data_IF_626398268383
#
_entry.id   IF_626398268383
#
_cell.length_a   1.000
_cell.length_b   1.000
_cell.length_c   1.000
_cell.angle_alpha   90.00
_cell.angle_beta   90.00
_cell.angle_gamma   90.00
#
_symmetry.space_group_name_H-M   'P 1'
#
loop_
_entity.id
_entity.type
_entity.pdbx_description
1 polymer ?
#
# COMPACT_ATOMS: atom_id res chain seq x y z
N UNK A 1 -6.86 -8.90 -1.41
CA UNK A 1 -7.01 -8.83 0.17
C UNK A 1 -5.36 -9.20 0.81
N UNK A 2 -5.46 -8.17 2.07
CA UNK A 2 -4.08 -8.44 2.85
C UNK A 2 -4.55 -9.39 3.62
N UNK A 3 -3.19 -10.31 3.86
CA UNK A 3 -2.94 -11.78 4.40
C UNK A 3 -2.50 -11.41 5.77
N UNK A 4 -1.01 -10.77 5.84
CA UNK A 4 -0.13 -10.19 6.70
C UNK A 4 0.42 -9.38 6.44
N UNK A 5 0.89 -7.95 7.18
CA UNK A 5 1.67 -7.55 7.09
C UNK A 5 3.19 -7.13 7.93
N UNK A 6 4.49 -7.47 7.57
CA UNK A 6 5.54 -7.25 8.50
C UNK A 6 6.71 -6.57 8.88
N UNK A 7 6.81 -5.39 9.36
CA UNK A 7 7.86 -4.83 9.42
C UNK A 7 9.09 -4.66 10.69
N UNK A 8 9.57 -4.16 10.34
CA UNK A 8 11.22 -4.21 11.24
C UNK A 8 11.74 -2.98 11.17
N UNK A 9 12.48 -2.18 12.63
CA UNK A 9 13.28 -1.22 12.88
C UNK A 9 12.66 -0.25 12.06
N UNK A 10 11.36 -0.05 12.17
CA UNK A 10 10.57 1.21 11.78
C UNK A 10 10.32 2.19 13.20
N UNK A 11 10.55 3.48 13.94
CA UNK A 11 9.96 4.15 14.34
C UNK A 11 9.83 4.09 15.72
N UNK A 12 8.99 3.50 16.46
CA UNK A 12 8.86 3.09 17.57
C UNK A 12 8.71 1.65 17.67
N UNK A 13 9.29 0.78 16.72
CA UNK A 13 9.47 -0.60 16.31
C UNK A 13 11.02 -1.10 16.33
N UNK A 14 11.69 -1.60 17.40
CA UNK A 14 12.95 -2.10 16.72
C UNK A 14 13.11 -3.54 16.14
N UNK A 15 12.15 -4.42 17.10
CA UNK A 15 11.88 -5.61 16.55
C UNK A 15 10.91 -5.64 15.80
N UNK A 16 10.64 -7.15 15.09
CA UNK A 16 9.77 -7.60 13.75
C UNK A 16 8.13 -7.04 14.65
N UNK A 17 7.49 -6.74 13.70
CA UNK A 17 5.87 -6.23 14.14
C UNK A 17 4.85 -7.20 13.54
N UNK A 18 4.01 -7.91 13.56
CA UNK A 18 3.21 -8.33 12.23
C UNK A 18 2.07 -8.30 12.62
N UNK A 19 0.96 -7.28 11.49
CA UNK A 19 -0.01 -7.06 11.42
C UNK A 19 -1.06 -7.99 10.60
N UNK A 20 -1.26 -9.22 11.29
CA UNK A 20 -1.85 -10.85 10.45
C UNK A 20 -3.44 -10.42 10.75
N UNK A 21 -3.74 -10.89 9.38
CA UNK A 21 -5.25 -11.31 8.73
C UNK A 21 -6.01 -12.56 9.33
N UNK A 22 -4.96 -13.40 9.38
CA UNK A 22 -5.48 -14.69 9.40
C UNK A 22 -6.21 -15.15 10.97
N UNK A 23 -7.38 -15.79 10.24
CA UNK A 23 -8.76 -15.76 11.96
C UNK A 23 -7.60 -16.68 12.13
N UNK A 24 -7.14 -16.96 13.72
CA UNK A 24 -6.56 -18.15 14.79
C UNK A 24 -7.98 -18.70 15.70
N UNK A 25 -8.35 -19.68 16.05
CA UNK A 25 -9.62 -20.44 16.83
C UNK A 25 -10.23 -19.65 16.92
N UNK A 26 -11.34 -18.72 15.81
CA UNK A 26 -12.44 -18.28 16.42
C UNK A 26 -13.36 -19.33 16.71
N UNK A 27 -13.80 -19.41 18.04
CA UNK A 27 -15.35 -20.47 18.35
C UNK A 27 -16.33 -19.82 17.73
N UNK A 28 -16.70 -18.66 17.54
CA UNK A 28 -17.96 -17.73 16.94
C UNK A 28 -17.79 -17.07 15.69
N UNK A 29 -18.85 -16.69 15.39
CA UNK A 29 -19.16 -15.84 13.83
C UNK A 29 -18.23 -16.33 12.86
N UNK A 30 -17.99 -17.63 12.72
CA UNK A 30 -17.42 -18.34 11.65
C UNK A 30 -17.95 -17.39 10.38
N UNK A 31 -19.17 -17.16 9.94
CA UNK A 31 -19.64 -16.84 8.81
C UNK A 31 -19.54 -15.91 8.48
N UNK A 32 -18.72 -14.44 9.25
CA UNK A 32 -18.02 -13.83 8.63
C UNK A 32 -16.54 -13.48 8.01
N UNK A 33 -16.49 -14.90 8.28
CA UNK A 33 -14.40 -15.05 7.46
C UNK A 33 -14.50 -14.96 6.29
N UNK A 34 -13.76 -14.87 5.83
CA UNK A 34 -13.24 -14.59 4.32
C UNK A 34 -12.60 -16.35 3.78
N UNK A 35 -12.69 -16.90 2.92
CA UNK A 35 -11.92 -17.65 2.92
C UNK A 35 -11.40 -18.17 1.59
N UNK A 36 -9.98 -18.13 1.94
CA UNK A 36 -9.32 -18.32 0.59
C UNK A 36 -8.38 -19.04 0.76
N UNK A 37 -9.26 -20.45 0.10
CA UNK A 37 -8.77 -21.86 -0.22
C UNK A 37 -8.53 -22.33 1.45
N UNK A 38 -7.89 -22.99 1.89
CA UNK A 38 -7.65 -23.08 3.20
C UNK A 38 -7.73 -22.40 4.52
N UNK A 39 -7.12 -21.29 4.03
CA UNK A 39 -7.21 -20.01 5.22
C UNK A 39 -8.51 -19.36 5.17
N UNK A 40 -8.14 -18.86 6.29
CA UNK A 40 -9.60 -18.23 7.21
C UNK A 40 -9.12 -16.99 7.49
N UNK A 41 -9.64 -15.74 6.65
CA UNK A 41 -9.20 -14.44 6.45
C UNK A 41 -10.28 -13.70 7.36
N UNK A 42 -9.69 -12.24 8.12
CA UNK A 42 -10.26 -11.93 9.11
C UNK A 42 -11.20 -10.86 7.81
N UNK A 43 -12.37 -10.03 7.99
CA UNK A 43 -12.45 -8.99 7.21
C UNK A 43 -12.37 -7.47 7.93
N UNK A 44 -11.95 -7.74 8.92
CA UNK A 44 -11.13 -6.47 9.81
C UNK A 44 -10.50 -6.68 11.26
N UNK A 45 -9.64 -5.78 11.29
CA UNK A 45 -8.58 -5.86 12.37
C UNK A 45 -9.35 -4.43 13.02
N UNK A 46 -8.90 -4.47 14.17
CA UNK A 46 -8.56 -3.33 15.30
C UNK A 46 -7.73 -3.29 16.19
N UNK A 47 -6.61 -2.44 16.45
CA UNK A 47 -5.18 -1.96 16.89
C UNK A 47 -6.02 -0.95 18.14
N UNK A 48 -5.79 -1.61 19.21
CA UNK A 48 -5.85 -1.15 20.24
C UNK A 48 -4.80 -1.17 21.63
N UNK A 49 -4.51 -0.11 22.13
CA UNK A 49 -3.76 0.20 23.30
C UNK A 49 -3.24 1.56 23.75
N UNK A 50 -2.18 1.63 24.94
CA UNK A 50 -2.43 2.87 25.61
C UNK A 50 -1.73 3.38 24.55
N UNK A 51 -1.89 5.09 24.84
CA UNK A 51 -1.26 6.34 24.20
C UNK A 51 0.08 5.64 24.61
N UNK A 52 0.94 6.72 23.08
CA UNK A 52 2.35 6.52 22.85
C UNK A 52 2.47 4.71 22.84
N UNK A 53 1.67 3.84 22.61
CA UNK A 53 2.18 2.51 22.35
C UNK A 53 2.36 1.66 20.72
N UNK A 54 1.96 3.31 19.76
CA UNK A 54 2.82 2.69 18.55
C UNK A 54 1.76 2.59 17.67
N UNK A 55 0.39 2.56 18.11
CA UNK A 55 -0.69 2.19 17.14
C UNK A 55 -0.64 2.99 15.57
N UNK A 56 -0.32 4.32 16.12
CA UNK A 56 -0.11 4.91 14.90
C UNK A 56 0.58 4.89 14.05
N UNK A 57 1.80 4.16 14.33
CA UNK A 57 3.15 3.94 13.36
C UNK A 57 3.06 2.50 13.20
N UNK A 58 1.55 1.52 13.49
CA UNK A 58 1.74 -0.01 12.51
C UNK A 58 1.17 1.24 11.34
N UNK A 59 0.14 1.50 11.25
CA UNK A 59 -0.62 2.73 10.34
C UNK A 59 0.35 3.23 9.05
N UNK A 60 1.28 3.89 9.87
CA UNK A 60 2.03 4.48 9.47
C UNK A 60 3.15 3.96 8.64
N UNK A 61 3.33 2.99 9.32
CA UNK A 61 4.48 1.76 8.34
C UNK A 61 3.72 1.27 7.30
N UNK A 62 2.22 0.70 7.14
CA UNK A 62 1.65 0.24 6.11
C UNK A 62 1.68 1.57 5.17
N UNK A 63 1.05 2.73 5.55
CA UNK A 63 1.08 3.56 4.56
C UNK A 63 2.49 4.24 3.97
N UNK A 64 3.74 4.05 4.45
CA UNK A 64 4.77 4.75 3.66
C UNK A 64 5.22 3.63 3.02
N UNK A 65 5.25 2.35 3.36
CA UNK A 65 5.37 1.54 2.71
C UNK A 65 4.81 1.19 1.10
N UNK A 66 3.57 1.23 1.49
CA UNK A 66 2.54 1.17 0.20
C UNK A 66 2.79 2.67 -0.51
N UNK A 67 2.93 3.99 -0.33
CA UNK A 67 3.12 5.00 -0.54
C UNK A 67 4.70 4.79 -1.63
N UNK A 68 5.90 3.79 -1.30
CA UNK A 68 6.90 3.86 -1.85
C UNK A 68 6.81 3.00 -2.50
N UNK A 69 6.18 2.60 -2.59
CA UNK A 69 6.21 1.09 -3.49
C UNK A 69 5.04 1.66 -4.99
N UNK A 70 4.20 2.57 -4.79
CA UNK A 70 3.26 2.89 -5.40
C UNK A 70 3.80 3.81 -6.14
N UNK A 71 4.60 4.85 -5.81
CA UNK A 71 5.45 6.44 -6.56
C UNK A 71 6.90 6.31 -6.65
N UNK A 72 7.63 5.39 -6.00
CA UNK A 72 9.15 5.33 -6.00
C UNK A 72 9.65 5.49 -7.45
N UNK A 73 9.23 4.96 -8.05
CA UNK A 73 9.55 5.57 -9.76
C UNK A 73 9.31 6.94 -9.97
N UNK A 74 8.13 7.76 -9.51
CA UNK A 74 8.35 8.75 -9.72
C UNK A 74 8.61 9.72 -8.58
N UNK A 75 9.18 9.42 -7.59
CA UNK A 75 9.62 10.98 -6.39
C UNK A 75 11.39 10.21 -6.46
N UNK A 76 11.34 9.02 -6.47
CA UNK A 76 13.11 8.77 -6.44
C UNK A 76 14.03 8.88 -7.56
N UNK A 77 14.87 9.87 -7.62
CA UNK A 77 16.08 10.17 -7.98
C UNK A 77 17.37 9.78 -8.16
N UNK A 78 18.12 9.78 -8.72
CA UNK A 78 19.60 9.06 -8.07
C UNK A 78 20.08 9.32 -6.73
N UNK A 79 19.77 10.73 -6.60
CA UNK A 79 20.52 11.36 -5.31
C UNK A 79 19.27 11.01 -4.55
N UNK A 80 18.15 10.98 -4.03
CA UNK A 80 16.96 10.95 -3.56
C UNK A 80 17.46 10.16 -1.79
N UNK A 81 16.82 10.23 -0.83
CA UNK A 81 16.89 9.50 0.28
C UNK A 81 15.38 8.96 0.10
N UNK A 82 15.29 7.43 0.55
CA UNK A 82 14.33 6.79 0.60
C UNK A 82 13.80 7.08 2.03
N UNK A 83 12.64 7.59 2.22
CA UNK A 83 11.66 8.46 3.33
C UNK A 83 11.60 7.13 4.37
N UNK A 84 12.35 6.34 4.59
CA UNK A 84 12.36 5.68 6.02
C UNK A 84 12.69 6.41 7.33
N UNK A 85 12.13 5.92 8.52
CA UNK A 85 12.56 6.56 10.11
C UNK A 85 12.94 4.92 10.54
N UNK A 86 14.24 4.69 10.64
CA UNK A 86 14.76 3.55 11.83
C UNK A 86 14.46 3.95 12.95
N UNK A 87 14.39 3.22 13.98
CA UNK A 87 14.11 2.93 15.13
C UNK A 87 15.51 3.54 15.78
N UNK A 88 15.48 4.84 16.65
CA UNK A 88 15.97 6.12 16.53
C UNK A 88 16.50 6.24 18.37
N UNK A 89 15.62 4.88 19.17
CA UNK A 89 16.57 4.94 20.20
C UNK A 89 17.46 3.98 21.12
N UNK A 90 18.15 3.75 19.61
CA UNK A 90 19.76 2.59 19.86
C UNK A 90 20.34 2.67 18.49
N UNK A 91 21.64 3.23 19.18
CA UNK A 91 22.37 3.75 17.79
C UNK A 91 22.79 2.51 17.08
N UNK A 92 22.50 1.18 17.25
CA UNK A 92 22.54 -0.08 16.45
C UNK A 92 21.33 -0.04 15.34
N UNK A 93 20.22 0.00 16.01
CA UNK A 93 18.83 -0.20 15.18
C UNK A 93 19.18 1.14 14.44
N UNK A 94 20.13 2.24 14.34
CA UNK A 94 19.36 3.51 13.88
C UNK A 94 20.43 3.52 12.43
N UNK A 95 21.34 2.05 12.16
CA UNK A 95 22.08 2.13 11.16
C UNK A 95 21.55 1.00 10.95
N UNK A 96 20.85 0.30 11.16
CA UNK A 96 20.11 -1.34 10.73
C UNK A 96 19.09 -0.66 9.83
N UNK A 97 19.03 -1.81 8.59
CA UNK A 97 17.85 -1.13 7.56
C UNK A 97 16.45 -1.38 8.28
N UNK A 98 15.31 -0.93 7.73
CA UNK A 98 14.51 -0.98 8.16
C UNK A 98 13.46 -1.92 7.11
N UNK A 99 12.77 -3.04 7.23
CA UNK A 99 12.49 -3.80 6.86
C UNK A 99 10.49 -4.52 6.72
N UNK A 100 10.19 -4.17 5.21
CA UNK A 100 8.67 -4.36 5.52
C UNK A 100 8.22 -5.44 3.88
N UNK A 101 7.58 -6.16 4.58
CA UNK A 101 7.06 -7.09 3.96
C UNK A 101 5.15 -7.63 3.95
N UNK A 102 4.70 -7.76 2.73
CA UNK A 102 3.03 -7.78 2.41
C UNK A 102 3.39 -9.36 1.73
N UNK A 103 1.79 -10.26 2.51
CA UNK A 103 1.17 -11.19 2.24
C UNK A 103 0.21 -10.94 1.44
N UNK A 104 -0.41 -11.03 0.34
CA UNK A 104 -1.54 -10.70 0.10
C UNK A 104 -2.02 -11.52 -1.09
N UNK A 105 -3.54 -11.50 -1.51
CA UNK A 105 -4.17 -12.07 -2.72
C UNK A 105 -4.84 -11.36 -3.39
N UNK A 106 -4.74 -11.25 -4.82
CA UNK A 106 -5.51 -10.58 -6.06
C UNK A 106 -5.44 -11.65 -6.88
N UNK A 107 -6.55 -11.54 -7.67
CA UNK A 107 -7.10 -12.29 -8.54
C UNK A 107 -6.75 -13.76 -8.37
N UNK A 108 -7.10 -14.52 -6.86
CA UNK A 108 -6.93 -15.82 -6.65
C UNK A 108 -5.44 -16.18 -6.64
N UNK A 109 -4.36 -15.04 -7.11
CA UNK A 109 -3.23 -15.64 -6.81
C UNK A 109 -2.39 -15.11 -5.33
N UNK A 110 -1.48 -15.53 -4.78
CA UNK A 110 -1.27 -15.09 -3.41
C UNK A 110 0.40 -14.75 -3.56
N UNK A 111 0.40 -13.93 -3.04
CA UNK A 111 2.02 -12.58 -3.17
C UNK A 111 2.69 -12.63 -2.09
N UNK A 112 3.99 -13.01 -1.91
CA UNK A 112 4.73 -12.26 -0.98
C UNK A 112 5.67 -11.50 -1.82
N UNK A 113 5.42 -9.76 -1.29
CA UNK A 113 6.70 -8.65 -1.32
C UNK A 113 7.03 -8.11 -0.36
N UNK A 114 8.34 -8.17 -0.35
CA UNK A 114 9.19 -7.39 0.99
C UNK A 114 10.34 -6.78 0.36
N UNK A 115 10.67 -6.38 1.18
CA UNK A 115 12.17 -5.12 1.16
C UNK A 115 12.81 -4.78 1.99
N UNK A 116 14.08 -4.72 2.04
CA UNK A 116 14.98 -3.78 3.11
C UNK A 116 15.63 -2.53 2.64
N UNK A 117 15.56 -1.77 3.07
CA UNK A 117 16.27 -0.45 3.28
C UNK A 117 16.72 0.22 4.07
N UNK A 118 17.72 1.10 3.68
CA UNK A 118 18.49 2.79 4.18
C UNK A 118 17.82 3.37 4.04
N UNK A 119 18.09 5.00 4.17
CA UNK A 119 17.80 6.13 3.74
C UNK A 119 18.28 6.11 1.99
N UNK A 120 19.65 5.64 2.18
CA UNK A 120 20.40 5.58 0.82
C UNK A 120 20.23 4.49 -0.56
N UNK A 121 19.36 3.87 0.26
CA UNK A 121 19.88 2.18 -0.45
C UNK A 121 18.87 0.90 -0.46
N UNK A 122 18.40 0.39 -1.56
CA UNK A 122 17.74 -0.66 -1.11
C UNK A 122 18.27 -2.06 -0.95
N UNK A 123 18.54 -2.52 0.15
CA UNK A 123 19.56 -4.24 0.53
C UNK A 123 18.64 -5.25 0.03
N UNK A 124 17.43 -5.58 0.25
CA UNK A 124 16.84 -6.25 -0.14
C UNK A 124 15.69 -6.29 -0.92
N UNK A 125 15.05 -7.17 -1.71
CA UNK A 125 13.92 -6.81 -2.32
C UNK A 125 13.27 -8.53 -2.96
N UNK A 126 12.30 -8.64 -3.06
CA UNK A 126 11.59 -9.72 -3.60
C UNK A 126 10.35 -9.92 -3.69
N UNK A 127 10.06 -10.69 -4.98
CA UNK A 127 8.37 -11.20 -5.18
C UNK A 127 8.57 -12.60 -5.70
N UNK A 128 7.58 -13.44 -4.91
CA UNK A 128 6.64 -14.27 -5.04
C UNK A 128 6.08 -14.37 -5.33
N UNK A 129 5.10 -15.38 -5.72
CA UNK A 129 3.77 -15.95 -6.46
C UNK A 129 3.68 -16.95 -6.49
N UNK A 130 2.56 -17.51 -6.25
CA UNK A 130 1.63 -18.69 -5.60
C UNK A 130 0.47 -19.16 -6.74
N UNK A 131 0.86 -19.18 -8.98
CA UNK A 131 -0.29 -18.81 -9.74
C UNK A 131 -1.11 -20.36 -9.79
N UNK A 132 -0.21 -21.30 -9.15
CA UNK A 132 -0.83 -22.84 -9.44
C UNK A 132 -0.76 -23.52 -7.66
N UNK A 133 -0.67 -22.71 -7.08
CA UNK A 133 -0.72 -22.81 -5.27
C UNK A 133 0.70 -23.01 -5.09
N UNK A 134 1.40 -23.38 -5.59
CA UNK A 134 2.80 -23.78 -4.61
C UNK A 134 4.07 -21.84 -4.75
N UNK A 135 4.54 -21.76 -4.25
CA UNK A 135 5.49 -20.96 -4.02
C UNK A 135 6.33 -20.48 -5.22
N UNK A 136 6.58 -19.84 -6.07
CA UNK A 136 7.72 -19.42 -7.44
C UNK A 136 7.94 -18.28 -6.96
N UNK A 137 9.54 -17.94 -7.00
CA UNK A 137 10.29 -16.78 -7.33
C UNK A 137 9.67 -16.20 -8.55
N UNK A 138 9.14 -14.91 -8.68
CA UNK A 138 9.47 -13.88 -9.67
C UNK A 138 10.75 -13.89 -9.57
N UNK A 139 11.21 -12.31 -8.82
CA UNK A 139 12.65 -12.47 -8.69
C UNK A 139 13.36 -12.34 -7.48
N UNK A 140 14.34 -12.22 -6.94
CA UNK A 140 15.21 -11.75 -5.90
C UNK A 140 16.27 -10.57 -5.85
N UNK A 141 16.52 -9.81 -5.17
CA UNK A 141 17.79 -8.59 -5.27
C UNK A 141 18.27 -8.74 -3.64
N UNK A 142 19.66 -8.82 -4.00
CA UNK A 142 20.72 -8.42 -2.65
C UNK A 142 21.15 -7.38 -3.12
N UNK A 143 21.34 -5.74 -3.03
CA UNK A 143 22.00 -4.23 -3.17
C UNK A 143 21.77 -4.64 -4.72
N UNK A 144 22.64 -5.09 -5.54
CA UNK A 144 22.02 -4.55 -7.05
C UNK A 144 22.15 -6.34 -7.97
N UNK A 145 22.68 -7.04 -7.15
CA UNK A 145 22.33 -8.63 -7.38
C UNK A 145 21.30 -9.23 -7.41
N UNK A 146 20.81 -8.68 -8.86
CA UNK A 146 19.68 -9.80 -9.12
C UNK A 146 19.35 -11.20 -9.66
N UNK A 147 18.52 -12.12 -9.37
CA UNK A 147 17.58 -13.36 -9.75
C UNK A 147 16.64 -13.07 -10.22
N UNK A 148 16.45 -13.67 -11.58
CA UNK A 148 15.12 -13.84 -12.06
C UNK A 148 14.79 -14.98 -12.24
N UNK A 149 13.02 -15.14 -12.44
CA UNK A 149 12.65 -16.21 -13.09
C UNK A 149 11.53 -15.97 -13.89
N UNK A 150 11.74 -16.89 -15.30
CA UNK A 150 10.22 -16.39 -16.16
C UNK A 150 11.06 -15.37 -17.19
N UNK A 151 10.41 -14.38 -17.45
CA UNK A 151 11.10 -12.99 -18.18
C UNK A 151 12.59 -12.63 -18.03
N UNK A 152 12.95 -13.93 -18.37
CA UNK A 152 15.06 -13.52 -17.47
C UNK A 152 15.15 -12.05 -18.69
N UNK A 153 15.11 -12.06 -19.99
CA UNK A 153 15.74 -11.02 -20.69
C UNK A 153 15.09 -9.57 -20.27
N UNK A 154 14.05 -9.31 -20.54
CA UNK A 154 13.30 -8.01 -19.91
C UNK A 154 13.71 -7.86 -18.43
N UNK A 155 13.76 -8.66 -17.58
CA UNK A 155 14.04 -8.39 -15.74
C UNK A 155 15.36 -7.89 -16.03
N UNK A 156 16.33 -8.86 -16.76
CA UNK A 156 17.90 -8.56 -16.27
C UNK A 156 17.99 -6.94 -17.18
N UNK A 157 17.67 -6.71 -18.49
CA UNK A 157 17.43 -5.32 -18.77
C UNK A 157 17.18 -4.07 -17.60
N UNK A 158 16.01 -4.51 -17.09
CA UNK A 158 15.55 -3.51 -16.07
C UNK A 158 16.54 -3.07 -14.71
N UNK A 159 17.06 -4.84 -14.70
CA UNK A 159 17.80 -4.79 -13.68
C UNK A 159 19.13 -3.55 -13.48
N UNK A 160 19.42 -3.76 -14.81
CA UNK A 160 20.75 -2.43 -15.48
C UNK A 160 20.26 -1.29 -15.03
N UNK A 161 18.97 -0.82 -15.22
CA UNK A 161 18.45 0.39 -14.73
C UNK A 161 17.61 0.86 -14.01
N UNK A 162 18.08 0.16 -12.95
CA UNK A 162 17.38 0.57 -11.40
C UNK A 162 18.60 0.82 -10.52
N UNK A 163 18.13 2.14 -10.10
CA UNK A 163 19.45 2.72 -9.13
C UNK A 163 19.53 2.23 -7.93
N UNK A 164 20.26 1.97 -7.24
CA UNK A 164 20.14 1.84 -5.66
C UNK A 164 18.74 2.18 -4.74
N UNK A 165 18.73 3.03 -4.55
CA UNK A 165 17.58 3.63 -3.55
C UNK A 165 16.40 3.07 -4.85
N UNK A 166 15.88 2.37 -5.67
CA UNK A 166 14.61 2.28 -6.46
C UNK A 166 14.46 1.10 -6.37
N UNK A 167 12.99 0.56 -6.16
CA UNK A 167 12.35 -1.03 -5.72
C UNK A 167 12.55 -1.29 -7.64
N UNK A 168 13.19 -2.14 -7.78
CA UNK A 168 12.76 -2.83 -8.72
C UNK A 168 11.38 -3.10 -9.21
N UNK A 169 10.59 -3.89 -8.39
CA UNK A 169 9.58 -4.16 -8.52
C UNK A 169 8.14 -2.66 -8.97
N UNK A 170 8.72 -1.57 -8.68
CA UNK A 170 7.94 -0.59 -9.43
C UNK A 170 8.61 -0.09 -10.59
N UNK A 171 9.63 -0.26 -10.95
CA UNK A 171 10.44 -0.29 -12.04
C UNK A 171 9.94 -1.06 -12.94
N UNK A 172 9.95 -1.88 -12.85
CA UNK A 172 9.41 -3.37 -13.52
C UNK A 172 7.83 -3.23 -13.91
N UNK A 173 6.88 -2.65 -13.46
CA UNK A 173 6.00 -2.31 -13.41
C UNK A 173 5.46 -1.52 -14.43
N UNK A 174 6.39 -0.46 -14.38
CA UNK A 174 6.35 0.78 -15.38
C UNK A 174 6.97 0.03 -16.72
N UNK A 175 7.37 -0.97 -17.16
CA UNK A 175 8.09 -1.40 -18.25
C UNK A 175 7.43 -2.63 -18.28
N UNK A 176 6.13 -2.27 -18.24
CA UNK A 176 5.09 -4.18 -18.33
C UNK A 176 5.49 -5.25 -18.25
N UNK A 177 6.51 -5.10 -16.89
CA UNK A 177 6.69 -6.89 -16.47
C UNK A 177 5.33 -7.42 -16.10
N UNK A 178 4.96 -8.48 -16.56
CA UNK A 178 3.74 -8.95 -16.92
C UNK A 178 3.12 -9.42 -14.97
N UNK A 179 4.59 -10.27 -14.33
CA UNK A 179 4.23 -10.92 -13.34
C UNK A 179 4.35 -9.80 -12.16
N UNK A 180 5.11 -8.38 -12.30
CA UNK A 180 5.14 -7.47 -11.33
C UNK A 180 3.92 -6.40 -11.61
N UNK A 181 3.07 -6.46 -12.29
CA UNK A 181 1.62 -5.50 -13.23
C UNK A 181 0.83 -5.59 -12.55
N UNK A 182 0.84 -7.34 -12.39
CA UNK A 182 -0.59 -8.13 -11.65
C UNK A 182 -0.42 -8.22 -10.21
N UNK A 183 0.86 -8.25 -9.70
CA UNK A 183 1.19 -8.13 -7.85
C UNK A 183 0.99 -6.95 -7.79
N UNK A 184 1.32 -5.86 -8.74
CA UNK A 184 1.02 -4.37 -7.93
C UNK A 184 -0.24 -3.56 -8.63
N UNK A 185 -1.35 -4.67 -8.68
CA UNK A 185 -2.74 -4.32 -8.77
C UNK A 185 -2.95 -3.79 -7.91
N UNK A 186 -3.03 -5.00 -6.55
CA UNK A 186 -3.50 -4.81 -5.29
C UNK A 186 -3.11 -3.53 -4.31
N UNK A 187 -2.20 -3.14 -4.32
CA UNK A 187 -1.47 -2.08 -4.00
C UNK A 187 -2.18 -0.48 -4.58
N UNK A 188 -2.50 -0.90 -6.17
CA UNK A 188 -2.99 0.55 -6.99
C UNK A 188 -4.63 0.76 -6.52
N UNK A 189 -4.88 -0.58 -6.74
CA UNK A 189 -6.37 -0.87 -6.90
C UNK A 189 -7.17 -1.12 -5.06
N UNK A 190 -6.82 -2.09 -4.22
CA UNK A 190 -7.29 -2.25 -3.56
C UNK A 190 -6.63 -1.85 -2.15
N UNK A 191 -6.27 -0.77 -2.15
CA UNK A 191 -5.18 -0.63 -0.87
C UNK A 191 -5.99 0.84 -1.01
N UNK A 192 -6.12 1.64 -0.05
CA UNK A 192 -6.81 2.59 0.53
C UNK A 192 -6.47 3.52 1.91
N UNK A 193 -6.66 4.68 1.99
CA UNK A 193 -6.14 4.93 3.26
C UNK A 193 -7.18 6.30 3.18
N UNK A 194 -7.79 5.82 4.41
CA UNK A 194 -8.72 7.35 4.67
C UNK A 194 -8.17 7.96 6.07
N UNK A 195 -7.73 9.06 6.37
CA UNK A 195 -7.39 10.09 7.46
C UNK A 195 -8.19 10.44 8.27
N UNK A 196 -9.45 11.05 7.69
CA UNK A 196 -10.58 11.69 8.36
C UNK A 196 -11.93 11.35 7.48
N UNK A 197 -12.93 11.18 8.17
CA UNK A 197 -14.16 11.37 7.84
C UNK A 197 -14.38 12.19 6.31
N UNK A 198 -13.71 13.68 6.46
CA UNK A 198 -13.90 14.56 5.34
C UNK A 198 -13.40 13.96 3.90
N UNK A 199 -12.71 12.68 4.49
CA UNK A 199 -11.65 12.23 2.99
C UNK A 199 -12.83 11.34 2.29
N UNK A 200 -13.55 12.01 1.31
CA UNK A 200 -14.76 11.69 0.69
C UNK A 200 -13.88 10.96 -0.47
N UNK A 201 -13.33 9.62 -0.61
CA UNK A 201 -13.11 8.75 -1.63
C UNK A 201 -13.39 9.54 -3.53
N UNK A 202 -12.91 9.56 -4.00
CA UNK A 202 -13.43 9.97 -5.14
C UNK A 202 -14.25 9.05 -6.05
N UNK A 203 -14.25 7.69 -5.33
CA UNK A 203 -15.49 6.69 -6.03
C UNK A 203 -16.39 6.83 -5.48
N UNK A 204 -17.01 7.58 -4.10
CA UNK A 204 -18.03 7.86 -3.94
C UNK A 204 -18.97 8.33 -4.77
N UNK A 205 -18.31 9.07 -5.90
CA UNK A 205 -18.96 10.33 -6.75
C UNK A 205 -19.40 9.34 -8.13
N UNK A 206 -18.59 8.00 -8.09
CA UNK A 206 -18.77 6.92 -8.96
C UNK A 206 -19.92 5.92 -8.50
N UNK A 207 -19.92 6.06 -6.87
CA UNK A 207 -21.21 4.59 -6.62
C UNK A 207 -22.62 5.73 -6.19
N UNK A 208 -22.01 7.33 -6.29
CA UNK A 208 -23.42 7.70 -6.56
C UNK A 208 -24.57 7.28 -8.09
N UNK A 209 -24.06 7.34 -8.75
CA UNK A 209 -24.57 7.23 -9.96
C UNK A 209 -24.88 5.29 -10.37
N UNK A 210 -24.05 4.74 -9.34
CA UNK A 210 -24.63 3.09 -8.94
C UNK A 210 -26.10 3.13 -8.38
N UNK A 211 -26.97 2.76 -8.79
CA UNK A 211 -28.21 2.41 -7.78
C UNK A 211 -28.47 1.69 -6.85
N UNK A 212 -27.46 -0.04 -7.65
CA UNK A 212 -27.26 -1.07 -6.56
C UNK A 212 -26.02 -0.26 -5.35
N UNK A 213 -25.41 0.04 -5.54
CA UNK A 213 -24.45 0.38 -4.64
C UNK A 213 -24.77 1.59 -3.54
N UNK A 214 -25.66 2.15 -4.62
CA UNK A 214 -26.72 3.63 -3.04
C UNK A 214 -27.66 2.83 -2.25
N UNK A 215 -28.15 1.54 -2.82
CA UNK A 215 -29.07 0.76 -2.34
C UNK A 215 -28.32 -0.12 -0.81
N UNK A 216 -27.34 -0.07 -1.48
CA UNK A 216 -26.37 -1.43 -0.50
C UNK A 216 -26.07 -0.27 0.69
N UNK A 217 -25.45 0.78 0.18
CA UNK A 217 -24.73 1.63 1.33
C UNK A 217 -26.09 2.13 2.14
N UNK A 218 -27.19 2.01 1.77
CA UNK A 218 -28.41 2.64 2.69
C UNK A 218 -28.77 1.60 3.58
N UNK A 219 -28.67 0.02 2.88
CA UNK A 219 -29.01 -0.77 3.65
C UNK A 219 -27.88 -0.89 5.38
N UNK A 220 -27.03 -0.80 4.58
CA UNK A 220 -25.51 -0.64 5.82
C UNK A 220 -25.60 0.28 6.72
N UNK A 221 -25.84 1.43 6.26
CA UNK A 221 -26.00 2.91 7.27
C UNK A 221 -27.43 2.66 8.31
N UNK A 222 -28.51 1.59 7.52
CA UNK A 222 -29.86 1.46 8.86
C UNK A 222 -29.48 0.33 9.43
N UNK A 223 -28.04 -0.87 8.94
CA UNK A 223 -27.90 -1.98 9.87
C UNK A 223 -26.86 -1.59 11.02
N UNK A 224 -26.21 -0.62 10.67
CA UNK A 224 -25.18 0.16 11.58
C UNK A 224 -25.53 0.85 13.05
N UNK A 225 -27.17 0.66 13.14
CA UNK A 225 -28.14 1.45 14.19
C UNK A 225 -27.59 2.54 14.97
N UNK A 226 -27.16 3.64 13.80
CA UNK A 226 -26.95 4.70 14.06
C UNK A 226 -27.94 6.28 13.64
N UNK A 227 -29.37 5.71 13.45
CA UNK A 227 -30.72 6.35 13.35
C UNK A 227 -30.58 6.96 12.06
N UNK A 228 -29.95 6.34 11.15
CA UNK A 228 -29.92 7.12 9.84
C UNK A 228 -31.53 6.11 8.97
N UNK A 229 -32.34 6.61 8.29
CA UNK A 229 -33.46 5.98 7.48
C UNK A 229 -32.67 5.82 6.22
N UNK A 230 -31.65 6.86 5.28
CA UNK A 230 -31.52 6.85 4.01
C UNK A 230 -30.15 7.25 3.79
N UNK A 231 -29.50 7.14 2.77
CA UNK A 231 -28.26 8.27 2.16
C UNK A 231 -28.59 8.15 0.96
N UNK A 232 -28.44 9.39 1.11
CA UNK A 232 -28.32 10.20 -0.80
C UNK A 232 -27.36 11.04 -0.99
N UNK A 233 -26.64 10.79 -2.23
CA UNK A 233 -25.99 11.97 -2.50
C UNK A 233 -26.10 13.19 -3.53
N UNK A 234 -25.42 14.14 -3.42
CA UNK A 234 -25.81 15.67 -3.30
C UNK A 234 -25.07 15.50 -4.29
N UNK A 235 -24.58 15.43 -5.64
CA UNK A 235 -23.24 15.54 -6.44
C UNK A 235 -23.29 17.26 -7.10
N UNK A 236 -23.37 18.32 -6.21
CA UNK A 236 -22.85 19.40 -6.75
C UNK A 236 -21.42 20.05 -7.59
N UNK A 237 -21.81 19.62 -8.78
CA UNK A 237 -20.42 20.36 -9.85
C UNK A 237 -20.38 22.08 -9.32
N UNK A 238 -19.61 22.23 -8.41
CA UNK A 238 -19.16 23.68 -8.11
C UNK A 238 -17.84 24.14 -9.82
N UNK A 239 -18.31 24.50 -10.63
CA UNK A 239 -17.12 25.12 -10.96
C UNK A 239 -16.27 26.18 -10.42
N UNK A 240 -15.28 25.19 -10.39
CA UNK A 240 -13.78 25.90 -9.21
C UNK A 240 -14.11 27.52 -10.14
N UNK A 241 -14.36 28.05 -9.24
CA UNK A 241 -13.97 29.57 -10.02
C UNK A 241 -12.87 29.77 -10.02
N UNK A 242 -12.00 30.10 -11.33
CA UNK A 242 -10.62 30.08 -11.85
C UNK A 242 -10.29 31.45 -10.99
N UNK A 243 -11.13 32.46 -10.63
CA UNK A 243 -10.69 33.67 -10.00
C UNK A 243 -10.50 33.39 -8.29
N UNK A 244 -10.93 32.52 -7.57
CA UNK A 244 -10.15 32.16 -6.04
C UNK A 244 -9.00 31.04 -6.36
N UNK A 245 -7.91 30.84 -7.18
CA UNK A 245 -7.14 29.79 -7.53
C UNK A 245 -6.38 30.37 -6.34
N UNK A 246 -5.75 29.15 -4.97
CA UNK A 246 -5.10 28.99 -4.23
C UNK A 246 -3.57 29.05 -4.15
N UNK A 247 -3.25 29.98 -5.19
CA UNK A 247 -1.33 30.04 -5.96
C UNK A 247 -1.15 31.28 -4.92
N UNK A 248 -0.16 30.90 -3.80
CA UNK A 248 0.43 32.08 -3.36
C UNK A 248 0.65 32.95 -4.15
N UNK A 249 0.38 34.35 -3.24
CA UNK A 249 0.44 35.89 -3.93
C UNK A 249 2.21 35.96 -4.82
N UNK A 250 3.11 35.44 -4.72
CA UNK A 250 4.09 35.45 -5.10
C UNK A 250 4.71 34.18 -6.37
N UNK A 251 3.46 33.87 -6.62
CA UNK A 251 3.89 32.85 -7.72
C UNK A 251 3.92 33.54 -9.04
N UNK A 252 4.85 32.94 -10.01
CA UNK A 252 5.47 33.60 -11.45
C UNK A 252 3.81 33.64 -12.20
N UNK A 253 3.84 34.54 -13.34
CA UNK A 253 2.47 34.14 -13.72
C UNK A 253 2.44 33.36 -14.80
N UNK A 254 3.85 32.76 -15.26
CA UNK A 254 4.03 31.70 -16.17
C UNK A 254 3.50 30.27 -15.08
N UNK A 255 3.83 30.28 -13.91
CA UNK A 255 3.51 28.90 -13.56
C UNK A 255 2.13 28.59 -12.86
N UNK A 256 1.31 29.83 -12.90
CA UNK A 256 0.01 29.81 -12.71
C UNK A 256 -0.42 29.37 -14.20
N UNK A 257 0.19 29.80 -15.29
CA UNK A 257 -1.09 29.13 -16.52
C UNK A 257 -0.42 27.99 -16.81
N UNK A 258 0.60 27.51 -15.74
CA UNK A 258 0.98 26.16 -16.67
C UNK A 258 0.67 24.84 -16.13
N UNK A 259 -0.16 25.04 -14.56
CA UNK A 259 -0.84 24.87 -13.41
C UNK A 259 -2.36 24.73 -13.23
N UNK A 260 -2.82 25.90 -13.95
CA UNK A 260 -4.57 25.75 -14.93
C UNK A 260 -4.72 25.00 -16.00
#
# INVERSE_FOLDING_TARGET
>A
MLIEFRFKNYRSFRDEAILSMEAMGLGSKKDCLIHYKSQKILPVAAIYGKNGGGKSNVIRAFWLAVQFIKNAQRTQHEKSEIPIHSFALNDYSAEQPTEFEFIYTKSNVKYWYGFSATRQKILKEYLFHAPKGQKATVFTRAEQNFSFTGDKALRKLIGKMVSENQLFFSVACTMNDSACVKAMQWFREDVRFSRDYTDIPDQLITYSEDPLMLKAISNYAKAADLGIEDVQFDVNNREIDNNNSAFPENMPDELKNALS
#
